data_IF_581114598768
#
_entry.id   IF_581114598768
#
_cell.length_a   1.000
_cell.length_b   1.000
_cell.length_c   1.000
_cell.angle_alpha   90.00
_cell.angle_beta   90.00
_cell.angle_gamma   90.00
#
_symmetry.space_group_name_H-M   'P 1'
#
loop_
_entity.id
_entity.type
_entity.pdbx_description
1 polymer ?
#
# COMPACT_ATOMS: atom_id res chain seq x y z
N UNK A 1 -1.69 13.01 -20.67
CA UNK A 1 -0.58 12.71 -19.69
C UNK A 1 0.49 13.93 -19.49
N UNK A 2 0.22 14.41 -17.98
CA UNK A 2 1.16 15.48 -17.93
C UNK A 2 2.57 15.60 -17.68
N UNK A 3 2.92 14.51 -17.99
CA UNK A 3 4.39 14.21 -17.97
C UNK A 3 5.13 14.29 -19.46
N UNK A 4 6.48 14.27 -19.36
CA UNK A 4 7.46 14.51 -20.94
C UNK A 4 7.66 12.82 -20.83
N UNK A 5 7.33 13.05 -22.66
CA UNK A 5 7.86 11.53 -23.10
C UNK A 5 9.00 11.35 -24.24
N UNK A 6 9.87 10.64 -24.30
CA UNK A 6 10.71 10.26 -25.32
C UNK A 6 9.50 9.95 -26.55
N UNK A 7 10.25 10.92 -27.73
CA UNK A 7 9.60 10.25 -29.13
C UNK A 7 9.36 8.80 -29.49
N UNK A 8 8.49 8.81 -30.03
CA UNK A 8 8.07 7.04 -30.32
C UNK A 8 9.37 6.92 -31.19
N UNK A 9 9.90 7.60 -32.50
CA UNK A 9 11.00 6.45 -33.28
C UNK A 9 12.30 6.81 -32.34
N UNK A 10 12.19 7.60 -31.28
CA UNK A 10 13.60 7.83 -30.67
C UNK A 10 14.31 6.18 -30.00
N UNK A 11 15.38 6.17 -30.91
CA UNK A 11 16.64 4.95 -30.27
C UNK A 11 16.47 4.67 -28.67
N UNK A 12 16.49 5.52 -27.93
CA UNK A 12 17.15 6.37 -26.82
C UNK A 12 15.90 5.25 -25.90
N UNK A 13 14.59 5.04 -25.85
CA UNK A 13 13.21 3.95 -25.60
C UNK A 13 14.19 2.50 -25.35
N UNK A 14 14.93 2.25 -26.48
CA UNK A 14 15.44 0.53 -26.48
C UNK A 14 16.60 0.87 -25.97
N UNK A 15 17.73 2.13 -25.70
CA UNK A 15 18.90 2.40 -24.93
C UNK A 15 18.90 2.04 -23.38
N UNK A 16 17.95 2.52 -23.03
CA UNK A 16 17.41 2.64 -21.78
C UNK A 16 16.62 1.57 -20.88
N UNK A 17 15.78 0.65 -22.01
CA UNK A 17 15.40 -0.16 -21.47
C UNK A 17 17.03 -1.15 -21.41
N UNK A 18 18.17 -1.30 -22.20
CA UNK A 18 18.69 -1.72 -21.72
C UNK A 18 19.78 -1.53 -20.90
N UNK A 19 19.58 -0.56 -20.48
CA UNK A 19 20.71 0.28 -19.68
C UNK A 19 19.93 -0.42 -17.78
N UNK A 20 18.68 -0.29 -18.36
CA UNK A 20 18.22 -0.65 -16.56
C UNK A 20 17.76 -1.77 -16.93
N UNK A 21 18.00 -2.96 -17.75
CA UNK A 21 17.62 -4.14 -17.61
C UNK A 21 16.04 -4.38 -17.70
N UNK A 22 15.56 -3.71 -18.15
CA UNK A 22 13.94 -3.75 -18.78
C UNK A 22 13.47 -5.03 -19.20
N UNK A 23 13.02 -6.18 -18.92
CA UNK A 23 12.22 -7.20 -19.42
C UNK A 23 11.00 -7.26 -19.72
N UNK A 24 10.26 -6.20 -18.55
CA UNK A 24 8.68 -5.97 -18.53
C UNK A 24 8.48 -4.98 -18.38
N UNK A 25 7.07 -4.49 -18.98
CA UNK A 25 6.52 -3.59 -18.65
C UNK A 25 5.05 -3.80 -17.62
N UNK A 26 4.15 -2.83 -16.57
CA UNK A 26 5.39 -2.16 -16.64
C UNK A 26 6.64 -1.70 -15.98
N UNK A 27 7.46 -0.50 -15.84
CA UNK A 27 8.47 -0.78 -15.18
C UNK A 27 8.30 1.09 -14.51
N UNK A 28 9.00 1.23 -13.56
CA UNK A 28 9.79 2.62 -13.07
C UNK A 28 11.05 2.58 -12.28
N UNK A 29 11.89 3.40 -12.91
CA UNK A 29 12.90 3.45 -11.84
C UNK A 29 13.37 5.02 -11.46
N UNK A 30 13.63 4.92 -10.82
CA UNK A 30 14.19 6.24 -9.34
C UNK A 30 15.61 6.71 -9.98
N UNK A 31 15.47 7.48 -10.55
CA UNK A 31 16.96 8.58 -10.61
C UNK A 31 16.68 9.98 -9.43
N UNK A 32 17.96 10.30 -9.22
CA UNK A 32 17.98 10.79 -7.94
C UNK A 32 18.45 12.57 -8.87
N UNK A 33 18.53 13.43 -8.00
CA UNK A 33 19.27 15.01 -8.87
C UNK A 33 20.80 14.93 -9.33
N UNK A 34 21.28 13.59 -9.11
CA UNK A 34 23.25 13.58 -9.29
C UNK A 34 23.30 12.65 -10.34
N UNK A 35 21.49 12.25 -10.95
CA UNK A 35 21.63 11.49 -12.15
C UNK A 35 22.07 9.92 -12.00
N UNK A 36 22.32 9.45 -10.40
CA UNK A 36 22.03 8.00 -10.38
C UNK A 36 20.67 7.54 -10.11
N UNK A 37 21.06 6.16 -10.35
CA UNK A 37 19.99 5.32 -9.78
C UNK A 37 19.33 4.95 -8.52
N UNK A 38 18.58 5.52 -7.95
CA UNK A 38 18.09 5.31 -6.51
C UNK A 38 17.53 3.87 -5.91
N UNK A 39 16.31 3.36 -7.37
CA UNK A 39 16.07 2.08 -7.07
C UNK A 39 15.58 1.44 -8.56
N UNK A 40 15.96 0.38 -8.92
CA UNK A 40 14.98 -0.22 -10.25
C UNK A 40 13.64 -0.74 -9.70
N UNK A 41 13.02 -0.60 -8.45
CA UNK A 41 12.03 -1.64 -8.43
C UNK A 41 11.00 -0.40 -8.02
N UNK A 42 10.77 0.89 -8.39
CA UNK A 42 9.95 2.00 -8.19
C UNK A 42 8.63 1.33 -8.90
N UNK A 43 7.92 0.68 -9.32
CA UNK A 43 6.92 0.18 -9.89
C UNK A 43 6.23 -0.45 -8.05
N UNK A 44 6.97 -1.49 -7.55
CA UNK A 44 6.82 -2.13 -6.44
C UNK A 44 6.40 -0.99 -5.49
N UNK A 45 7.46 -0.50 -5.41
CA UNK A 45 7.11 1.10 -3.92
C UNK A 45 6.52 1.44 -4.22
N UNK A 46 5.84 2.05 -5.32
CA UNK A 46 4.82 3.42 -5.75
C UNK A 46 3.70 2.31 -5.37
N UNK A 47 3.51 0.80 -6.23
CA UNK A 47 2.14 0.26 -5.72
C UNK A 47 1.72 -0.65 -3.88
N UNK A 48 2.80 -0.46 -3.44
CA UNK A 48 2.96 -0.94 -2.10
C UNK A 48 2.57 0.21 -1.13
N UNK A 49 3.57 1.23 -1.45
CA UNK A 49 3.87 2.50 -0.62
C UNK A 49 3.09 3.66 -0.81
N UNK A 50 2.50 3.84 -2.13
CA UNK A 50 2.53 5.30 -2.49
C UNK A 50 3.18 6.49 -2.56
N UNK A 51 2.51 7.12 -2.31
CA UNK A 51 3.06 8.34 -2.11
C UNK A 51 4.02 9.23 -0.75
N UNK A 52 3.68 8.00 0.68
CA UNK A 52 4.77 7.56 1.82
C UNK A 52 6.14 7.30 1.68
N UNK A 53 6.18 6.83 0.71
CA UNK A 53 7.56 6.10 0.48
C UNK A 53 8.57 7.34 -0.16
N UNK A 54 7.87 8.70 -0.90
CA UNK A 54 8.97 9.32 -1.32
C UNK A 54 9.51 9.71 0.14
N UNK A 55 11.26 10.11 -0.57
CA UNK A 55 11.91 9.95 -1.35
C UNK A 55 12.02 9.03 -2.15
N UNK A 56 12.02 7.60 -2.18
CA UNK A 56 11.96 6.16 -2.63
C UNK A 56 13.20 6.07 -2.39
N UNK A 57 13.70 6.10 -1.24
CA UNK A 57 15.57 5.25 -0.44
C UNK A 57 14.84 4.34 0.18
N UNK A 58 16.10 3.60 0.44
CA UNK A 58 15.76 2.43 0.89
C UNK A 58 15.60 2.72 2.17
N UNK A 59 16.05 3.70 2.86
CA UNK A 59 15.80 3.97 4.31
C UNK A 59 14.41 4.53 4.84
N UNK A 60 13.77 5.21 3.75
CA UNK A 60 12.40 5.92 3.77
C UNK A 60 11.51 4.59 3.91
N UNK A 61 12.09 3.45 3.08
CA UNK A 61 10.96 2.47 2.84
C UNK A 61 10.77 1.19 4.53
N UNK A 62 12.42 1.57 4.90
CA UNK A 62 12.76 0.60 6.30
C UNK A 62 12.13 1.23 7.60
N UNK A 63 12.08 2.68 7.19
CA UNK A 63 11.17 3.33 8.44
C UNK A 63 9.81 3.24 8.19
N UNK A 64 9.02 2.79 6.95
CA UNK A 64 7.72 3.27 6.88
C UNK A 64 7.36 1.70 7.24
N UNK A 65 8.19 0.41 6.63
CA UNK A 65 7.97 -0.92 7.14
C UNK A 65 8.10 -0.88 8.51
N UNK A 66 8.76 -0.16 9.83
CA UNK A 66 9.01 -0.56 10.97
C UNK A 66 7.92 0.21 11.65
N UNK A 67 7.68 1.52 10.92
CA UNK A 67 6.01 2.42 11.60
C UNK A 67 4.82 1.02 11.10
N UNK A 68 4.60 0.31 10.12
CA UNK A 68 3.07 -0.31 9.51
C UNK A 68 3.85 -1.50 10.56
N UNK A 69 4.63 -2.12 10.90
CA UNK A 69 4.88 -3.09 11.86
C UNK A 69 4.35 -2.98 13.44
N UNK A 70 4.98 -1.65 13.87
CA UNK A 70 4.71 -1.39 15.00
C UNK A 70 3.38 -1.16 15.43
N UNK A 71 2.38 -0.39 14.42
CA UNK A 71 0.78 -0.12 14.27
C UNK A 71 0.55 -1.60 14.22
N UNK A 72 0.53 -2.62 13.63
CA UNK A 72 -0.02 -3.88 13.37
C UNK A 72 0.65 -4.70 14.61
N UNK A 73 1.45 -4.65 15.58
CA UNK A 73 1.81 -5.04 17.11
C UNK A 73 0.42 -4.51 17.22
N UNK A 74 0.34 -3.22 17.36
CA UNK A 74 -0.93 -2.74 18.29
C UNK A 74 -1.93 -2.77 18.24
N UNK A 75 -2.21 -3.30 17.36
CA UNK A 75 -3.75 -3.51 16.47
C UNK A 75 -4.05 -5.68 17.11
N UNK A 76 -5.27 -5.67 17.44
CA UNK A 76 -6.17 -6.77 17.67
C UNK A 76 -6.02 -7.35 16.70
N UNK A 77 -5.60 -8.65 16.68
CA UNK A 77 -6.03 -9.86 15.75
C UNK A 77 -6.71 -10.32 15.12
N UNK A 78 -7.92 -10.36 15.85
CA UNK A 78 -9.39 -10.40 15.39
C UNK A 78 -10.02 -10.05 16.23
N UNK A 79 -11.33 -9.46 15.84
CA UNK A 79 -12.34 -8.52 16.12
C UNK A 79 -14.06 -8.79 16.03
N UNK A 80 -14.72 -8.43 16.84
CA UNK A 80 -16.20 -8.33 16.67
C UNK A 80 -16.60 -7.13 16.07
N UNK A 81 -17.63 -6.58 15.16
CA UNK A 81 -17.75 -5.53 14.90
C UNK A 81 -19.41 -5.61 14.94
N UNK A 82 -20.03 -4.30 15.69
CA UNK A 82 -21.30 -4.04 15.45
C UNK A 82 -22.51 -4.29 13.97
N UNK A 83 -21.50 -4.18 13.22
CA UNK A 83 -22.22 -4.00 11.96
C UNK A 83 -22.06 -5.54 11.10
N UNK A 84 -21.11 -6.20 11.75
CA UNK A 84 -20.90 -7.42 10.73
C UNK A 84 -20.59 -8.44 11.77
N UNK A 85 -21.42 -9.73 11.42
CA UNK A 85 -21.77 -10.74 12.13
C UNK A 85 -20.46 -11.46 12.17
N UNK A 86 -19.60 -12.15 11.04
CA UNK A 86 -18.50 -12.30 10.97
C UNK A 86 -17.16 -11.81 11.96
N UNK A 87 -15.95 -12.75 12.56
CA UNK A 87 -14.85 -12.21 12.93
C UNK A 87 -14.43 -11.65 12.27
N UNK A 88 -14.13 -10.66 12.30
CA UNK A 88 -12.70 -10.06 11.06
C UNK A 88 -11.44 -9.90 11.87
N UNK A 89 -10.46 -9.99 10.96
CA UNK A 89 -9.05 -10.65 11.58
C UNK A 89 -8.53 -9.45 10.67
N UNK A 90 -7.29 -8.93 11.33
CA UNK A 90 -6.32 -8.19 11.27
C UNK A 90 -5.42 -8.57 9.94
N UNK A 91 -5.56 -8.04 8.52
CA UNK A 91 -4.71 -8.16 7.35
C UNK A 91 -3.85 -6.74 6.62
N UNK A 92 -3.52 -7.58 5.68
CA UNK A 92 -2.59 -6.09 5.24
C UNK A 92 -2.99 -6.25 3.57
N UNK A 93 -3.56 -4.98 3.28
CA UNK A 93 -4.18 -4.91 1.97
C UNK A 93 -3.38 -3.45 1.32
N UNK A 94 -2.43 -3.68 0.29
CA UNK A 94 -2.24 -2.22 -0.67
C UNK A 94 -3.17 -1.65 -0.91
N UNK A 95 -4.87 -1.99 -1.26
CA UNK A 95 -5.50 -0.71 -0.73
C UNK A 95 -6.96 -1.15 -1.15
N UNK A 96 -7.87 -0.77 -0.53
CA UNK A 96 -9.40 -1.32 -0.33
C UNK A 96 -10.80 -0.25 -0.28
N UNK A 97 -11.64 -0.98 -0.18
CA UNK A 97 -12.91 -0.17 0.53
C UNK A 97 -13.49 0.10 1.46
N UNK A 98 -13.37 0.62 2.83
CA UNK A 98 -14.29 0.30 3.93
C UNK A 98 -15.42 0.35 3.40
N UNK A 99 -16.12 -0.89 4.02
CA UNK A 99 -17.53 -1.16 4.05
C UNK A 99 -18.62 0.07 4.82
N UNK A 100 -17.95 0.03 5.59
CA UNK A 100 -18.58 0.86 6.70
C UNK A 100 -18.37 2.28 6.32
N UNK A 101 -17.62 2.88 5.71
CA UNK A 101 -17.79 4.68 5.73
C UNK A 101 -17.63 4.63 4.02
N UNK A 102 -16.92 3.78 3.23
CA UNK A 102 -17.15 3.49 1.73
C UNK A 102 -15.61 4.73 1.13
N UNK A 103 -15.03 4.88 1.78
CA UNK A 103 -13.71 5.44 1.46
C UNK A 103 -12.79 4.49 1.31
N UNK A 104 -11.54 4.79 0.70
CA UNK A 104 -10.56 3.81 0.08
C UNK A 104 -9.47 3.60 1.67
N UNK A 105 -9.03 2.87 1.56
CA UNK A 105 -8.03 2.01 3.39
C UNK A 105 -6.83 1.49 2.39
N UNK A 106 -5.67 1.41 3.16
CA UNK A 106 -4.95 1.01 3.06
C UNK A 106 -3.98 0.62 4.15
N UNK A 107 -2.58 -0.18 3.89
CA UNK A 107 -2.11 -1.21 5.19
C UNK A 107 -3.08 -2.19 5.84
N UNK A 108 -3.39 -1.78 6.56
CA UNK A 108 -4.15 -2.52 7.83
C UNK A 108 -5.52 -2.54 7.66
N UNK A 109 -6.62 -3.79 7.43
CA UNK A 109 -7.48 -3.59 7.36
C UNK A 109 -7.81 -4.58 8.76
N UNK A 110 -9.41 -4.60 8.69
CA UNK A 110 -9.94 -5.75 9.36
C UNK A 110 -11.17 -6.91 8.18
N UNK A 111 -10.82 -7.98 7.68
CA UNK A 111 -11.05 -8.27 7.16
C UNK A 111 -11.80 -9.25 7.00
N UNK A 112 -12.58 -9.70 6.62
CA UNK A 112 -13.86 -10.98 6.62
C UNK A 112 -13.57 -12.13 5.49
N UNK A 113 -13.23 -13.39 5.72
CA UNK A 113 -12.56 -14.60 4.70
C UNK A 113 -14.12 -14.94 4.34
N UNK A 114 -15.08 -14.67 4.68
CA UNK A 114 -16.29 -15.58 4.47
C UNK A 114 -17.00 -14.37 3.32
N UNK A 115 -17.14 -13.26 3.54
CA UNK A 115 -17.77 -12.42 2.52
C UNK A 115 -17.13 -11.06 2.16
N UNK A 116 -15.83 -11.41 2.45
CA UNK A 116 -15.22 -9.95 1.97
C UNK A 116 -15.58 -8.77 2.38
N UNK A 117 -15.72 -8.74 3.82
CA UNK A 117 -16.25 -7.29 4.04
C UNK A 117 -14.70 -6.55 5.15
N UNK A 118 -14.36 -5.64 4.59
CA UNK A 118 -13.20 -4.70 4.73
C UNK A 118 -13.42 -3.46 5.33
N UNK A 119 -12.89 -3.16 6.74
CA UNK A 119 -13.52 -2.58 7.64
C UNK A 119 -11.51 -2.04 7.55
N UNK A 120 -12.37 -0.19 8.02
CA UNK A 120 -10.51 0.29 8.50
C UNK A 120 -10.37 0.23 9.87
N UNK A 121 -9.33 -0.22 10.41
CA UNK A 121 -9.47 -0.11 12.10
C UNK A 121 -9.88 0.76 12.36
N UNK A 122 -10.06 2.53 12.47
CA UNK A 122 -10.76 3.37 12.71
C UNK A 122 -11.97 2.91 12.93
N UNK A 123 -12.95 2.20 12.04
CA UNK A 123 -14.15 2.36 11.39
C UNK A 123 -15.08 1.58 12.45
N UNK A 124 -14.33 0.30 12.96
CA UNK A 124 -14.45 -0.74 14.65
C UNK A 124 -15.45 0.18 14.90
N UNK A 125 -16.61 -0.24 15.15
CA UNK A 125 -17.67 -0.49 16.46
C UNK A 125 -17.59 -1.57 16.90
N UNK A 126 -17.32 -1.68 18.31
CA UNK A 126 -16.80 -2.88 19.52
C UNK A 126 -18.26 -2.37 20.04
N UNK A 127 -18.52 -4.33 19.97
CA UNK A 127 -20.09 -4.49 20.90
C UNK A 127 -19.70 -4.41 22.14
N UNK A 128 -20.19 -3.26 22.80
CA UNK A 128 -20.33 -2.58 24.07
C UNK A 128 -21.10 -3.68 25.19
N UNK A 129 -19.91 -4.64 25.62
CA UNK A 129 -20.91 -5.46 27.19
C UNK A 129 -21.04 -4.55 28.11
N UNK A 130 -20.99 -3.34 28.25
CA UNK A 130 -21.07 -2.44 29.57
C UNK A 130 -22.58 -2.09 30.13
N UNK A 131 -23.29 -2.90 29.74
CA UNK A 131 -24.58 -2.99 30.23
C UNK A 131 -25.46 -4.42 30.70
N UNK A 132 -24.91 -4.94 31.99
CA UNK A 132 -25.48 -5.37 32.46
C UNK A 132 -25.78 -5.12 34.24
N UNK A 133 -27.01 -4.90 34.87
CA UNK A 133 -27.65 -4.79 35.88
C UNK A 133 -26.86 -5.34 36.94
#
# INVERSE_FOLDING_TARGET
>A
MPWLAIPYEDRTRHDLCRIFDIKKIPALVFIGPDGKVISLNGQFMVSSYGAEAFPFTESRIRDLEAALRKEGEALPQQVEDVKHEHLLKLDMAKAYVCDSCKKQGKFWTFSCDVCDYDLHPSCLEKVNNDQCW
#
